data_IF_985147447217
#
_entry.id   IF_985147447217
#
_cell.length_a   1.000
_cell.length_b   1.000
_cell.length_c   1.000
_cell.angle_alpha   90.00
_cell.angle_beta   90.00
_cell.angle_gamma   90.00
#
_symmetry.space_group_name_H-M   'P 1'
#
loop_
_entity.id
_entity.type
_entity.pdbx_description
1 polymer ?
#
# COMPACT_ATOMS: atom_id res chain seq x y z
N UNK A 1 -1.54 -6.26 18.41
CA UNK A 1 -3.00 -5.73 17.61
C UNK A 1 -3.27 -6.69 17.35
N UNK A 2 -4.81 -7.36 17.80
CA UNK A 2 -5.74 -7.92 17.21
C UNK A 2 -6.56 -7.17 16.38
N UNK A 3 -6.15 -7.75 14.85
CA UNK A 3 -7.03 -7.08 13.95
C UNK A 3 -6.87 -7.46 12.24
N UNK A 4 -7.63 -8.38 11.55
CA UNK A 4 -7.59 -8.65 10.17
C UNK A 4 -7.57 -7.82 9.37
N UNK A 5 -6.51 -7.52 8.66
CA UNK A 5 -5.75 -6.73 7.57
C UNK A 5 -5.93 -7.41 6.75
N UNK A 6 -6.27 -7.00 5.07
CA UNK A 6 -6.18 -7.00 3.59
C UNK A 6 -5.47 -6.10 3.52
N UNK A 7 -4.41 -6.08 2.87
CA UNK A 7 -2.93 -5.57 2.46
C UNK A 7 -3.19 -5.67 0.95
N UNK A 8 -3.17 -4.57 -0.08
CA UNK A 8 -3.31 -4.75 -1.38
C UNK A 8 -1.69 -4.28 -1.99
N UNK A 9 -1.28 -4.69 -3.22
CA UNK A 9 -0.16 -4.16 -3.65
C UNK A 9 -0.36 -4.16 -5.06
N UNK A 10 -0.75 -3.44 -5.65
CA UNK A 10 -0.87 -2.87 -7.35
C UNK A 10 0.20 -2.95 -8.46
N UNK A 11 0.68 -3.40 -9.28
CA UNK A 11 1.44 -3.65 -9.91
C UNK A 11 0.43 -3.38 -11.67
N UNK A 12 1.50 -2.97 -12.41
CA UNK A 12 1.14 -2.93 -14.10
C UNK A 12 -0.03 -3.99 -14.72
N UNK A 13 0.59 -4.90 -14.33
CA UNK A 13 -0.18 -6.42 -14.92
C UNK A 13 -1.24 -7.37 -14.10
N UNK A 14 -0.95 -6.98 -12.19
CA UNK A 14 -1.41 -7.86 -11.31
C UNK A 14 -1.71 -6.83 -10.06
N UNK A 15 -2.43 -7.33 -9.20
CA UNK A 15 -2.34 -7.06 -8.41
C UNK A 15 -2.32 -8.01 -6.95
N UNK A 16 -1.12 -7.56 -6.35
CA UNK A 16 -1.16 -8.89 -4.82
C UNK A 16 -1.75 -8.45 -3.65
N UNK A 17 -2.80 -9.41 -3.53
CA UNK A 17 -2.90 -9.12 -1.88
C UNK A 17 -2.46 -10.55 -0.91
N UNK A 18 -2.87 -9.81 0.54
CA UNK A 18 -2.83 -10.42 1.25
C UNK A 18 -3.90 -10.50 2.15
N UNK A 19 -4.24 -11.79 3.35
CA UNK A 19 -4.69 -11.74 4.30
C UNK A 19 -4.07 -11.56 5.75
N UNK A 20 -4.22 -11.35 6.41
CA UNK A 20 -3.40 -11.21 8.17
C UNK A 20 -4.38 -11.34 9.11
N UNK A 21 -4.05 -12.20 9.98
CA UNK A 21 -5.33 -12.20 11.26
C UNK A 21 -3.75 -12.17 12.37
N UNK A 22 -4.51 -11.50 13.11
CA UNK A 22 -3.48 -11.14 14.33
C UNK A 22 -1.98 -11.30 13.84
N UNK A 23 -1.26 -10.81 12.95
CA UNK A 23 0.11 -10.85 12.60
C UNK A 23 0.59 -11.72 12.07
N UNK A 24 -0.50 -13.07 11.77
CA UNK A 24 -0.51 -14.53 10.94
C UNK A 24 -0.76 -14.51 9.77
N UNK A 25 -0.15 -14.53 8.24
CA UNK A 25 -0.57 -14.65 7.43
C UNK A 25 -1.50 -15.76 6.89
N UNK A 26 -2.65 -15.59 6.29
CA UNK A 26 -3.67 -16.66 6.58
C UNK A 26 -3.28 -16.94 4.56
N UNK A 27 -3.34 -15.94 4.19
CA UNK A 27 -2.90 -16.45 2.22
C UNK A 27 -2.48 -15.19 1.83
N UNK A 28 -1.56 -15.22 1.11
CA UNK A 28 -0.86 -14.33 -0.51
C UNK A 28 -1.82 -15.14 -1.81
N UNK A 29 -1.98 -14.09 -2.31
CA UNK A 29 -2.20 -14.37 -4.02
C UNK A 29 -1.98 -12.98 -4.30
N UNK A 30 -1.68 -13.37 -6.15
CA UNK A 30 -0.94 -12.75 -6.88
C UNK A 30 -2.39 -12.80 -7.73
N UNK A 31 -2.86 -11.88 -8.26
CA UNK A 31 -3.98 -11.83 -9.62
C UNK A 31 -3.43 -10.82 -10.54
N UNK A 32 -3.52 -11.83 -11.71
CA UNK A 32 -2.78 -11.66 -12.61
C UNK A 32 -3.32 -10.64 -13.71
N UNK A 33 -3.69 -9.90 -14.44
CA UNK A 33 -4.69 -9.02 -15.62
C UNK A 33 -3.82 -9.65 -16.46
N UNK A 34 -4.73 -9.69 -17.82
CA UNK A 34 -4.36 -10.24 -18.92
C UNK A 34 -3.71 -8.81 -19.73
N UNK A 35 -3.51 -8.89 -21.09
CA UNK A 35 -3.30 -7.82 -21.68
C UNK A 35 -4.31 -7.44 -22.11
N UNK A 36 -5.11 -8.39 -22.90
CA UNK A 36 -6.28 -7.88 -23.56
C UNK A 36 -7.02 -7.17 -22.43
N UNK A 37 -7.34 -7.62 -21.14
CA UNK A 37 -8.13 -7.15 -20.38
C UNK A 37 -7.58 -5.55 -19.71
N UNK A 38 -6.44 -5.21 -19.57
CA UNK A 38 -6.08 -4.25 -19.41
C UNK A 38 -6.27 -3.32 -20.43
N UNK A 39 -5.74 -3.64 -21.74
CA UNK A 39 -6.50 -3.16 -22.54
C UNK A 39 -7.53 -2.09 -23.21
N UNK A 40 -8.27 -2.69 -22.21
CA UNK A 40 -9.90 -1.97 -22.51
C UNK A 40 -10.42 -0.93 -22.14
N UNK A 41 -8.83 -0.16 -21.13
CA UNK A 41 -9.26 1.06 -20.23
C UNK A 41 -7.95 1.73 -21.41
N UNK A 42 -8.72 3.10 -20.75
CA UNK A 42 -8.22 4.78 -21.77
C UNK A 42 -6.92 4.63 -20.58
N UNK A 43 -7.53 4.52 -19.25
CA UNK A 43 -6.11 5.08 -18.39
C UNK A 43 -6.29 3.85 -17.53
N UNK A 44 -5.11 3.78 -16.64
CA UNK A 44 -4.63 2.67 -15.66
C UNK A 44 -5.27 2.96 -14.07
N UNK A 45 -5.90 4.02 -14.21
CA UNK A 45 -6.74 4.46 -13.10
C UNK A 45 -8.67 4.21 -13.16
N UNK A 46 -8.91 3.70 -14.63
CA UNK A 46 -10.15 2.88 -14.97
C UNK A 46 -10.31 1.95 -14.55
N UNK A 47 -9.01 0.79 -14.41
CA UNK A 47 -9.10 -0.12 -13.48
C UNK A 47 -9.38 -0.51 -12.38
N UNK A 48 -9.93 0.57 -11.71
CA UNK A 48 -10.07 0.33 -10.21
C UNK A 48 -11.22 -0.20 -9.79
N UNK A 49 -12.39 -0.60 -10.28
CA UNK A 49 -13.26 -1.34 -10.46
C UNK A 49 -13.26 -2.71 -11.01
N UNK A 50 -12.67 -3.33 -12.13
CA UNK A 50 -12.11 -4.12 -12.13
C UNK A 50 -11.07 -5.07 -11.08
N UNK A 51 -10.64 -4.18 -10.65
CA UNK A 51 -9.38 -4.45 -9.72
C UNK A 51 -10.23 -5.02 -8.15
N UNK A 52 -10.89 -4.45 -8.22
CA UNK A 52 -11.74 -4.33 -6.81
C UNK A 52 -12.63 -5.49 -7.02
N UNK A 53 -13.25 -5.69 -8.01
CA UNK A 53 -14.21 -6.77 -8.57
C UNK A 53 -13.28 -8.09 -7.72
N UNK A 54 -12.24 -8.00 -8.61
CA UNK A 54 -11.44 -9.68 -8.64
C UNK A 54 -10.55 -9.40 -7.26
N UNK A 55 -10.88 -8.47 -6.45
CA UNK A 55 -10.23 -8.78 -5.01
C UNK A 55 -11.11 -9.47 -4.02
N UNK A 56 -12.32 -8.90 -4.16
CA UNK A 56 -13.23 -9.43 -3.90
C UNK A 56 -14.15 -10.92 -3.86
N UNK A 57 -13.66 -10.87 -5.45
CA UNK A 57 -14.04 -12.33 -5.89
C UNK A 57 -13.23 -13.70 -5.21
N UNK A 58 -12.00 -13.44 -5.00
CA UNK A 58 -10.99 -14.05 -4.82
C UNK A 58 -11.32 -14.05 -3.18
N UNK A 59 -11.66 -13.13 -2.79
CA UNK A 59 -11.48 -13.32 -1.16
C UNK A 59 -12.44 -14.32 -0.83
N UNK A 60 -13.80 -13.60 -1.68
CA UNK A 60 -14.94 -14.75 -1.22
C UNK A 60 -14.57 -16.49 -1.27
N UNK A 61 -14.13 -16.92 -2.36
CA UNK A 61 -13.20 -17.82 -2.97
C UNK A 61 -12.34 -18.28 -1.99
N UNK A 62 -12.00 -17.83 -1.22
CA UNK A 62 -10.75 -17.94 0.13
C UNK A 62 -11.85 -18.34 1.66
N UNK A 63 -13.51 -18.16 1.55
CA UNK A 63 -14.16 -18.30 2.59
C UNK A 63 -13.93 -17.07 3.72
N UNK A 64 -13.45 -15.68 3.54
CA UNK A 64 -12.89 -14.56 4.16
C UNK A 64 -14.56 -13.60 4.02
N UNK A 65 -14.85 -13.74 5.03
CA UNK A 65 -16.06 -12.44 5.17
C UNK A 65 -15.73 -11.68 4.84
N UNK A 66 -16.66 -10.16 4.24
CA UNK A 66 -15.92 -8.73 3.83
C UNK A 66 -16.23 -8.22 5.11
N UNK A 67 -17.05 -8.31 5.95
CA UNK A 67 -17.28 -7.74 7.05
C UNK A 67 -15.89 -8.05 8.32
N UNK A 68 -15.59 -9.30 7.95
CA UNK A 68 -14.19 -9.47 8.85
C UNK A 68 -13.01 -8.54 8.99
N UNK A 69 -12.83 -7.62 7.62
CA UNK A 69 -11.71 -6.75 7.51
C UNK A 69 -12.22 -5.46 7.98
N UNK A 70 -10.49 -5.15 9.08
CA UNK A 70 -10.42 -4.11 10.00
C UNK A 70 -9.94 -2.83 9.30
N UNK A 71 -8.88 -3.54 8.53
CA UNK A 71 -7.71 -2.85 8.22
C UNK A 71 -7.61 -2.83 6.70
N UNK A 72 -8.20 -1.99 5.85
CA UNK A 72 -7.10 -2.26 4.03
C UNK A 72 -5.91 -1.18 4.10
N UNK A 73 -4.99 -2.41 3.75
CA UNK A 73 -3.57 -1.65 3.94
C UNK A 73 -2.98 -1.63 2.53
N UNK A 74 -2.64 -0.62 1.92
CA UNK A 74 -2.15 -0.06 0.65
C UNK A 74 -0.68 -0.05 0.59
N UNK A 75 0.33 0.24 -0.43
CA UNK A 75 1.72 0.56 -0.74
C UNK A 75 1.23 2.25 -0.79
N UNK A 76 0.20 2.24 -1.50
CA UNK A 76 0.15 3.79 -1.78
C UNK A 76 0.53 3.96 -2.84
N UNK A 77 0.36 5.49 -3.43
CA UNK A 77 1.07 5.85 -4.80
C UNK A 77 1.74 7.27 -4.57
N UNK A 78 1.70 7.49 -6.23
CA UNK A 78 2.42 8.61 -6.07
C UNK A 78 1.47 10.17 -5.53
N UNK A 79 1.95 9.98 -4.71
CA UNK A 79 1.53 11.47 -3.73
C UNK A 79 2.54 12.56 -3.59
N UNK A 80 2.15 13.80 -2.97
CA UNK A 80 3.45 14.66 -2.46
C UNK A 80 3.92 13.85 -1.61
N UNK A 81 5.67 14.50 -1.90
CA UNK A 81 6.01 13.90 -0.43
C UNK A 81 6.50 13.99 0.82
N UNK A 82 6.06 12.67 1.32
CA UNK A 82 5.88 12.79 2.87
C UNK A 82 6.65 12.05 3.64
N UNK A 83 6.45 12.41 5.05
CA UNK A 83 7.88 11.09 5.58
C UNK A 83 7.43 9.51 5.35
N UNK A 84 8.27 8.98 5.66
CA UNK A 84 8.10 7.56 5.91
C UNK A 84 6.99 7.54 7.04
N UNK A 85 6.23 6.49 7.01
CA UNK A 85 4.94 5.74 7.85
C UNK A 85 3.83 5.44 7.61
N UNK A 86 2.78 5.32 8.29
CA UNK A 86 1.20 4.74 8.04
C UNK A 86 0.58 6.20 8.16
N UNK A 87 -0.12 6.18 6.56
CA UNK A 87 -1.38 7.70 6.56
C UNK A 87 -2.62 6.87 6.56
N UNK A 88 -3.66 7.56 6.89
CA UNK A 88 -4.93 7.07 6.56
C UNK A 88 -5.26 7.57 5.01
N UNK A 89 -5.90 6.82 4.18
CA UNK A 89 -6.17 7.36 2.84
C UNK A 89 -7.14 8.29 3.54
N UNK A 90 -7.44 9.25 2.98
CA UNK A 90 -7.97 10.39 3.34
C UNK A 90 -9.08 10.88 1.72
N UNK A 91 -9.93 11.80 1.57
CA UNK A 91 -9.77 12.37 0.24
C UNK A 91 -9.34 13.22 -0.71
N UNK A 92 -8.66 14.17 0.21
CA UNK A 92 -7.63 14.63 -0.71
C UNK A 92 -6.42 13.71 -1.17
N UNK A 93 -5.90 12.83 -0.72
CA UNK A 93 -5.21 11.72 -0.83
C UNK A 93 -5.83 11.19 -2.42
N UNK A 94 -6.40 10.85 -2.61
CA UNK A 94 -8.15 10.30 -3.05
C UNK A 94 -7.97 11.30 -4.31
N UNK A 95 -7.74 12.14 -4.25
CA UNK A 95 -8.34 13.55 -5.45
C UNK A 95 -7.03 13.62 -5.90
N UNK A 96 -6.02 13.64 -5.13
CA UNK A 96 -4.41 13.86 -5.79
C UNK A 96 -4.15 12.42 -6.72
N UNK A 97 -4.41 11.52 -6.21
CA UNK A 97 -3.77 9.74 -6.68
C UNK A 97 -4.93 10.14 -8.39
N UNK A 98 -6.69 10.56 -8.33
CA UNK A 98 -7.15 10.39 -9.21
C UNK A 98 -6.41 11.59 -10.57
N UNK A 99 -6.59 12.67 -9.81
CA UNK A 99 -5.90 13.47 -10.59
C UNK A 99 -4.43 13.34 -11.62
N UNK A 100 -3.21 12.13 -10.83
CA UNK A 100 -2.58 11.74 -11.18
C UNK A 100 -1.11 13.24 -10.97
N UNK A 101 -1.97 14.14 -9.92
CA UNK A 101 -1.42 15.89 -9.26
C UNK A 101 0.50 14.86 -9.52
N UNK A 102 1.20 13.75 -9.38
CA UNK A 102 2.78 13.67 -9.02
C UNK A 102 2.99 12.32 -9.70
N UNK A 103 2.30 11.96 -11.05
CA UNK A 103 2.12 11.59 -12.04
C UNK A 103 1.08 9.87 -12.23
N UNK A 104 1.10 9.43 -12.71
CA UNK A 104 0.04 8.22 -13.27
C UNK A 104 0.56 6.87 -13.14
N UNK A 105 0.34 6.27 -12.22
CA UNK A 105 1.34 4.53 -12.28
C UNK A 105 0.14 3.69 -11.30
N UNK A 106 0.66 2.85 -11.99
CA UNK A 106 -0.24 1.51 -11.40
C UNK A 106 -0.47 1.31 -9.86
N UNK A 107 0.53 1.46 -9.25
CA UNK A 107 0.77 1.74 -7.84
C UNK A 107 -0.88 2.82 -7.53
N UNK A 108 -0.71 3.99 -7.84
CA UNK A 108 -1.90 4.50 -7.03
C UNK A 108 -3.25 4.20 -7.04
N UNK A 109 -3.23 2.79 -7.69
CA UNK A 109 -4.79 1.98 -7.49
C UNK A 109 -4.82 1.64 -6.09
N UNK A 110 -3.67 1.27 -5.54
CA UNK A 110 -3.41 0.39 -4.38
C UNK A 110 -4.45 1.09 -3.31
N UNK A 111 -3.84 2.11 -3.32
CA UNK A 111 -4.75 3.50 -2.22
C UNK A 111 -6.46 3.62 -2.30
N UNK A 112 -6.84 3.64 -3.62
CA UNK A 112 -7.98 3.77 -4.07
C UNK A 112 -8.91 2.75 -3.72
N UNK A 113 -7.87 1.41 -4.07
CA UNK A 113 -8.80 0.39 -3.93
C UNK A 113 -8.88 -0.30 -2.37
N UNK A 114 -7.81 0.10 -1.52
CA UNK A 114 -7.82 -0.02 0.06
C UNK A 114 -9.44 1.09 0.60
N UNK A 115 -9.48 2.00 -0.10
CA UNK A 115 -10.28 3.23 0.58
C UNK A 115 -12.01 2.32 -0.04
N UNK A 116 -12.33 1.95 -1.23
CA UNK A 116 -13.06 1.43 -1.59
C UNK A 116 -13.78 0.33 -0.85
N UNK A 117 -12.53 -0.68 -0.67
CA UNK A 117 -12.91 -1.95 -0.02
C UNK A 117 -13.14 -1.60 1.50
N UNK A 118 -12.70 -0.85 1.93
CA UNK A 118 -12.89 -0.14 3.41
C UNK A 118 -14.44 0.54 3.84
N UNK A 119 -14.98 1.50 2.53
CA UNK A 119 -16.07 1.42 2.26
C UNK A 119 -17.10 0.69 1.92
N UNK A 120 -17.16 -0.33 1.40
CA UNK A 120 -18.18 -1.74 0.88
C UNK A 120 -17.65 -2.29 2.35
N UNK A 121 -16.86 -2.58 3.52
CA UNK A 121 -16.52 -3.82 4.47
C UNK A 121 -17.93 -2.76 5.00
N UNK A 122 -17.91 -1.03 5.48
CA UNK A 122 -18.45 -0.55 6.31
C UNK A 122 -19.92 -0.39 6.09
N UNK A 123 -20.09 -0.39 4.50
CA UNK A 123 -21.88 -0.44 4.32
C UNK A 123 -22.03 -2.12 4.71
N UNK A 124 -21.82 -2.52 4.39
CA UNK A 124 -21.74 -4.52 4.76
C UNK A 124 -21.94 -4.56 6.55
N UNK A 125 -21.37 -3.98 7.14
CA UNK A 125 -21.79 -3.60 8.44
C UNK A 125 -22.31 -3.24 9.23
N UNK A 126 -22.58 -1.67 8.32
CA UNK A 126 -24.35 -1.01 8.98
C UNK A 126 -25.53 -1.80 8.71
N UNK A 127 -25.05 -3.31 7.63
CA UNK A 127 -26.46 -3.75 7.31
C UNK A 127 -26.45 -5.20 8.45
N UNK A 128 -25.45 -5.00 9.38
CA UNK A 128 -25.68 -6.19 10.31
C UNK A 128 -26.34 -6.13 11.42
N UNK A 129 -26.92 -7.16 12.26
CA UNK A 129 -27.04 -6.69 13.60
C UNK A 129 -25.95 -6.26 14.85
N UNK A 130 -25.88 -5.31 15.50
CA UNK A 130 -25.18 -4.91 16.56
C UNK A 130 -24.41 -6.08 16.99
N UNK A 131 -25.44 -7.03 17.94
CA UNK A 131 -24.92 -8.25 18.53
C UNK A 131 -24.38 -9.01 18.20
N UNK A 132 -24.80 -9.14 16.30
CA UNK A 132 -23.71 -10.11 15.49
C UNK A 132 -22.58 -9.86 15.49
N UNK A 133 -22.32 -7.86 14.78
CA UNK A 133 -21.06 -7.72 15.05
C UNK A 133 -19.95 -8.04 16.26
N UNK A 134 -20.71 -7.83 17.24
CA UNK A 134 -19.99 -7.69 18.52
C UNK A 134 -19.12 -9.25 19.00
N UNK A 135 -20.23 -10.20 18.99
CA UNK A 135 -19.75 -11.90 18.21
C UNK A 135 -19.24 -12.33 17.37
N UNK A 136 -18.95 -11.68 16.25
CA UNK A 136 -17.75 -11.70 15.37
C UNK A 136 -16.74 -11.26 15.85
N UNK A 137 -16.55 -9.81 16.68
CA UNK A 137 -15.25 -9.22 17.29
C UNK A 137 -14.80 -8.56 16.33
N UNK A 138 -15.83 -7.94 15.04
CA UNK A 138 -15.51 -6.82 13.85
C UNK A 138 -15.80 -5.75 14.94
N UNK A 139 -14.38 -4.84 14.11
CA UNK A 139 -14.15 -3.31 14.76
C UNK A 139 -15.22 -2.07 14.41
N UNK A 140 -15.84 -1.42 14.71
CA UNK A 140 -16.66 -0.70 14.86
C UNK A 140 -16.69 -0.31 13.22
N UNK A 141 -15.11 0.06 12.89
CA UNK A 141 -15.20 0.72 11.38
C UNK A 141 -14.18 -0.10 10.50
N UNK A 142 -14.13 -0.10 9.39
CA UNK A 142 -12.89 -0.66 8.54
C UNK A 142 -12.07 0.79 8.00
N UNK A 143 -11.02 0.67 8.14
CA UNK A 143 -9.82 1.57 7.61
C UNK A 143 -9.50 1.55 6.77
N UNK A 144 -8.80 2.65 5.87
CA UNK A 144 -8.17 2.47 4.62
C UNK A 144 -6.07 3.10 4.75
N UNK A 145 -5.59 2.76 4.98
CA UNK A 145 -4.56 3.30 5.31
C UNK A 145 -3.19 2.91 3.62
N UNK A 146 -2.05 3.66 3.52
CA UNK A 146 -1.11 3.40 2.89
C UNK A 146 0.24 3.37 3.67
N UNK A 147 1.47 2.69 3.41
CA UNK A 147 2.16 2.46 4.47
C UNK A 147 4.13 3.10 3.52
N UNK A 148 4.84 3.60 4.19
CA UNK A 148 5.74 3.95 3.46
C UNK A 148 5.63 4.28 2.08
N UNK A 149 4.95 5.15 0.92
CA UNK A 149 4.67 5.32 -0.01
C UNK A 149 6.05 5.65 -1.03
N UNK A 150 5.99 5.07 -2.32
CA UNK A 150 7.22 5.44 -3.10
C UNK A 150 7.89 6.94 -3.12
N UNK A 151 7.16 7.53 -2.46
CA UNK A 151 7.22 9.03 -2.88
C UNK A 151 7.61 9.82 -1.04
N UNK A 152 8.11 8.75 -0.54
CA UNK A 152 8.60 8.94 1.06
C UNK A 152 9.69 9.49 1.19
N UNK A 153 9.81 10.99 1.42
CA UNK A 153 11.19 11.99 1.52
C UNK A 153 11.59 11.87 2.93
N UNK A 154 12.93 11.63 3.32
CA UNK A 154 13.65 11.95 4.42
C UNK A 154 15.01 12.45 3.88
N UNK A 155 15.71 12.48 2.59
CA UNK A 155 16.22 12.80 2.05
C UNK A 155 16.55 14.44 2.69
N UNK A 156 18.54 14.48 2.91
CA UNK A 156 18.96 15.40 3.28
C UNK A 156 18.98 16.86 2.43
N UNK A 157 18.35 17.96 3.31
CA UNK A 157 19.07 19.15 2.33
C UNK A 157 19.86 18.83 1.06
N UNK A 158 21.14 18.99 1.31
CA UNK A 158 22.46 18.32 0.54
C UNK A 158 22.22 17.71 -0.45
N UNK A 159 21.44 16.25 -0.46
CA UNK A 159 21.31 15.37 -1.36
C UNK A 159 20.02 15.79 -2.31
N UNK A 160 19.12 16.91 -1.78
CA UNK A 160 18.06 17.26 -2.87
C UNK A 160 18.69 18.52 -4.28
N UNK A 161 20.09 18.94 -3.59
CA UNK A 161 20.41 19.46 -4.84
C UNK A 161 20.54 19.52 -5.64
N UNK A 162 19.96 19.53 -6.87
CA UNK A 162 20.39 19.37 -8.38
C UNK A 162 21.22 19.98 -8.90
N UNK A 163 21.49 19.61 -10.63
CA UNK A 163 22.32 20.17 -11.42
C UNK A 163 21.47 21.99 -11.67
N UNK A 164 20.28 22.11 -11.22
CA UNK A 164 19.68 23.06 -11.96
C UNK A 164 18.77 23.31 -10.64
N UNK A 165 19.00 24.71 -9.98
CA UNK A 165 18.32 25.36 -8.66
C UNK A 165 17.01 25.40 -9.07
N UNK A 166 16.19 24.94 -10.22
CA UNK A 166 15.04 25.30 -10.08
C UNK A 166 14.24 23.74 -10.17
N UNK A 167 15.06 23.04 -10.14
CA UNK A 167 14.69 21.45 -9.98
C UNK A 167 15.32 20.30 -9.02
N UNK A 168 14.73 20.81 -7.57
CA UNK A 168 15.40 20.01 -7.37
C UNK A 168 15.01 18.24 -7.06
N UNK A 169 16.07 17.44 -6.66
CA UNK A 169 15.62 16.04 -6.26
C UNK A 169 14.99 15.63 -5.40
N UNK A 170 13.73 14.68 -6.46
CA UNK A 170 12.98 14.09 -5.71
C UNK A 170 13.02 12.95 -5.42
N UNK A 171 12.67 12.19 -4.34
CA UNK A 171 12.49 10.65 -3.63
C UNK A 171 11.59 10.10 -4.44
N UNK A 172 12.23 9.22 -4.96
CA UNK A 172 11.10 8.32 -6.02
C UNK A 172 11.83 6.47 -5.65
N UNK A 173 11.26 5.61 -4.86
CA UNK A 173 12.27 4.64 -4.85
C UNK A 173 10.90 3.70 -4.14
N UNK A 174 11.48 2.16 -4.41
CA UNK A 174 10.67 0.98 -3.19
C UNK A 174 10.65 0.91 -2.17
N UNK A 175 10.03 2.24 -1.17
CA UNK A 175 10.50 2.71 0.21
C UNK A 175 9.81 1.35 0.87
N UNK A 176 8.70 1.12 1.09
CA UNK A 176 8.45 -0.02 1.99
C UNK A 176 8.64 -0.87 1.41
N UNK A 177 9.62 -1.81 0.63
CA UNK A 177 10.32 -3.34 0.48
C UNK A 177 11.99 -2.87 1.42
N UNK A 178 12.29 -1.66 0.83
CA UNK A 178 14.11 -1.03 1.01
C UNK A 178 13.63 -1.02 2.73
N UNK A 179 12.63 -0.41 2.96
CA UNK A 179 12.35 -0.19 4.72
C UNK A 179 11.79 -1.82 5.39
N UNK A 180 11.80 -2.70 4.39
CA UNK A 180 11.07 -3.80 5.87
C UNK A 180 12.48 -4.96 5.69
N UNK A 181 13.50 -4.82 4.76
CA UNK A 181 14.60 -5.29 4.56
C UNK A 181 15.60 -4.65 5.37
N UNK A 182 15.64 -3.69 5.83
CA UNK A 182 16.98 -3.19 6.76
C UNK A 182 15.88 -3.69 7.88
N UNK A 183 14.94 -3.42 8.02
CA UNK A 183 14.39 -4.12 9.70
C UNK A 183 14.51 -5.36 9.44
N UNK A 184 14.73 -6.48 8.64
CA UNK A 184 14.67 -7.93 8.78
C UNK A 184 15.95 -8.21 8.79
N UNK A 185 17.05 -7.10 8.16
CA UNK A 185 18.67 -7.31 8.70
C UNK A 185 18.89 -6.82 9.85
N UNK A 186 18.72 -5.59 10.28
CA UNK A 186 18.88 -5.55 11.67
C UNK A 186 18.31 -6.38 12.70
N UNK A 187 16.98 -6.90 12.55
CA UNK A 187 17.06 -8.31 13.68
C UNK A 187 17.98 -9.43 13.87
N UNK A 188 18.04 -9.66 12.13
CA UNK A 188 19.18 -11.04 11.87
C UNK A 188 20.42 -10.61 12.77
N UNK A 189 21.15 -8.98 12.94
CA UNK A 189 22.39 -8.99 13.85
C UNK A 189 22.01 -8.62 15.02
N UNK A 190 20.66 -8.30 15.60
CA UNK A 190 20.33 -8.44 16.79
C UNK A 190 20.14 -6.56 17.43
N UNK A 191 20.29 -5.87 15.74
CA UNK A 191 20.11 -4.55 16.42
C UNK A 191 18.82 -4.19 15.77
N UNK A 192 18.65 -2.67 16.30
CA UNK A 192 17.33 -1.95 15.57
C UNK A 192 17.55 -1.22 14.32
N UNK A 193 16.95 -0.92 13.67
CA UNK A 193 17.28 -0.27 11.91
C UNK A 193 17.53 0.78 12.47
N UNK A 194 18.07 1.95 13.41
CA UNK A 194 18.71 3.04 13.67
C UNK A 194 19.97 2.51 14.14
N UNK A 195 20.44 1.37 14.55
CA UNK A 195 21.59 1.08 14.67
C UNK A 195 22.70 0.40 13.34
N UNK A 196 22.28 0.07 12.15
CA UNK A 196 22.94 -0.31 11.17
C UNK A 196 22.82 0.54 10.07
N UNK A 197 23.95 1.00 8.98
CA UNK A 197 23.88 1.63 8.16
C UNK A 197 23.65 0.80 6.77
N UNK A 198 22.94 0.94 6.24
CA UNK A 198 22.76 -0.61 4.76
C UNK A 198 22.62 0.18 3.60
N UNK A 199 23.12 -0.37 2.31
CA UNK A 199 21.87 0.20 1.22
C UNK A 199 21.82 -0.93 0.93
N UNK A 200 20.45 -0.95 0.10
CA UNK A 200 19.58 -1.49 -0.20
C UNK A 200 19.83 -1.25 -1.58
N UNK A 201 19.41 -2.16 -2.53
CA UNK A 201 18.78 -2.37 -3.70
C UNK A 201 17.98 -3.36 -3.85
N UNK A 202 16.76 -2.24 -4.50
CA UNK A 202 15.60 -3.29 -4.72
C UNK A 202 15.97 -3.45 -6.82
N UNK A 203 15.94 -4.78 -7.37
CA UNK A 203 15.99 -5.06 -8.27
C UNK A 203 14.45 -5.68 -8.98
N UNK A 204 14.02 -5.54 -10.29
CA UNK A 204 12.70 -6.14 -10.58
C UNK A 204 12.69 -5.55 -12.05
N UNK A 205 11.56 -5.27 -12.27
CA UNK A 205 11.00 -4.39 -13.71
C UNK A 205 11.33 -3.22 -13.45
N UNK A 206 11.52 -2.89 -12.59
CA UNK A 206 12.10 -1.39 -11.87
C UNK A 206 12.82 -1.54 -11.20
N UNK A 207 13.80 -0.66 -11.15
CA UNK A 207 15.19 -0.59 -9.92
C UNK A 207 15.78 0.51 -9.30
N UNK A 208 15.83 0.28 -7.54
CA UNK A 208 16.00 1.50 -6.80
C UNK A 208 16.91 1.20 -6.40
N UNK A 209 17.89 2.12 -5.86
CA UNK A 209 19.36 2.10 -4.98
C UNK A 209 18.92 2.96 -3.58
N UNK A 210 18.90 2.72 -2.30
CA UNK A 210 18.64 3.71 -0.97
C UNK A 210 19.74 3.38 -0.05
N UNK A 211 20.38 4.33 0.53
CA UNK A 211 20.93 4.72 1.46
C UNK A 211 20.03 4.78 2.99
N UNK A 212 19.84 3.57 3.95
CA UNK A 212 19.43 3.78 5.27
C UNK A 212 20.28 3.99 6.43
N UNK A 213 20.59 5.26 6.84
CA UNK A 213 21.44 5.18 8.12
C UNK A 213 19.92 5.88 9.59
N UNK A 214 20.64 5.31 10.48
CA UNK A 214 19.83 6.22 11.88
C UNK A 214 18.66 5.86 11.89
N UNK A 215 17.93 4.68 10.72
CA UNK A 215 16.15 4.54 10.80
C UNK A 215 15.92 5.56 9.39
N UNK A 216 16.62 6.39 9.30
CA UNK A 216 16.54 7.20 8.03
C UNK A 216 16.72 6.48 6.40
N UNK A 217 16.29 7.38 5.34
CA UNK A 217 16.38 7.07 4.04
C UNK A 217 16.53 8.45 3.28
#
# INVERSE_FOLDING_TARGET
>A
MKGRILVINTGSTSTKIGFYDAGEKLFEQNLTHSAEEVAKYESVMDQTGMRRDAIIKKKKKKGIALEGIDIAMARGGLITPIRTGVYVVNQEMRDALMAGREGVHACNLSALLADDIAALVNDARESMDQMERLRKGYSAKCQAFIADPPMADEMLPEVKVGGVPEFPRRTLFHALNSRAMVRRYARSVGKTNKEVTVVVAHMGGGSSGSLHRNGLV
#
